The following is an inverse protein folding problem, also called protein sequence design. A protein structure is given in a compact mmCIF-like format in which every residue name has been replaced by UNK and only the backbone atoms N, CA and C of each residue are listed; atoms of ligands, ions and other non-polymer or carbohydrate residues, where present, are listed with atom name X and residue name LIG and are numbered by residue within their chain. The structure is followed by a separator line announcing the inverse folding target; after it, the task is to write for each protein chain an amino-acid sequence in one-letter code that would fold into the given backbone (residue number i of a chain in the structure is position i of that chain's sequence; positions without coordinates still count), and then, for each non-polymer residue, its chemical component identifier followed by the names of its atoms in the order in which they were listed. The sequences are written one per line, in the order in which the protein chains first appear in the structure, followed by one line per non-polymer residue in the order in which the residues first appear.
data_IF_958813886190
#
_entry.id   IF_958813886190
#
_cell.length_a   1.000
_cell.length_b   1.000
_cell.length_c   1.000
_cell.angle_alpha   90.00
_cell.angle_beta   90.00
_cell.angle_gamma   90.00
#
_symmetry.space_group_name_H-M   'P 1'
#
loop_
_entity.id
_entity.type
_entity.pdbx_description
1 polymer ?
#
# COMPACT_ATOMS: atom_id res chain seq x y z
N UNK A 1 -1.25 -12.36 11.06
CA UNK A 1 0.11 -12.06 11.23
C UNK A 1 0.63 -11.12 10.09
N UNK A 2 1.24 -9.60 9.88
CA UNK A 2 1.05 -9.16 8.70
C UNK A 2 2.95 -9.81 8.37
N UNK A 3 3.67 -9.86 7.03
CA UNK A 3 5.34 -10.48 6.57
C UNK A 3 5.80 -9.30 6.65
N UNK A 4 6.70 -8.72 7.21
CA UNK A 4 7.98 -7.69 7.05
C UNK A 4 8.46 -8.07 5.42
N UNK A 5 8.77 -6.86 4.74
CA UNK A 5 8.64 -6.91 3.39
C UNK A 5 9.80 -5.96 3.22
N UNK A 6 11.04 -6.18 2.70
CA UNK A 6 11.87 -4.69 1.90
C UNK A 6 10.88 -4.22 0.91
N UNK A 7 11.20 -3.35 0.07
CA UNK A 7 10.47 -2.23 -0.50
C UNK A 7 10.06 -3.20 -2.18
N UNK A 8 11.28 -3.70 -2.36
CA UNK A 8 10.79 -4.58 -3.76
C UNK A 8 9.67 -5.70 -3.26
N UNK A 9 10.07 -6.61 -2.16
CA UNK A 9 9.34 -7.28 -1.96
C UNK A 9 7.97 -6.75 -1.59
N UNK A 10 7.65 -5.74 -1.09
CA UNK A 10 5.78 -5.43 -1.08
C UNK A 10 5.50 -4.93 -3.23
N UNK A 11 6.83 -4.84 -3.31
CA UNK A 11 6.12 -3.86 -4.64
C UNK A 11 5.74 -5.11 -5.72
N UNK A 12 6.44 -6.22 -5.36
CA UNK A 12 6.15 -7.46 -5.89
C UNK A 12 5.03 -7.90 -5.70
N UNK A 13 4.65 -8.09 -4.05
CA UNK A 13 3.77 -8.38 -3.51
C UNK A 13 2.31 -7.97 -4.23
N UNK A 14 2.43 -6.17 -4.38
CA UNK A 14 1.38 -5.56 -5.32
C UNK A 14 1.09 -6.02 -6.53
N UNK A 15 2.45 -5.96 -7.39
CA UNK A 15 1.73 -6.26 -8.16
C UNK A 15 1.61 -7.97 -8.75
N UNK A 16 1.80 -8.92 -7.82
CA UNK A 16 0.85 -10.59 -7.97
C UNK A 16 -0.01 -10.63 -7.66
N UNK A 17 -0.78 -9.90 -6.35
CA UNK A 17 -2.22 -10.19 -5.82
C UNK A 17 -2.63 -8.88 -5.30
N UNK A 18 -2.28 -7.51 -5.21
CA UNK A 18 -3.43 -6.45 -5.37
C UNK A 18 -4.26 -6.81 -5.68
N UNK A 19 -5.60 -6.86 -5.03
CA UNK A 19 -6.99 -6.70 -5.41
C UNK A 19 -7.11 -4.77 -6.31
N UNK A 20 -8.73 -5.01 -7.09
CA UNK A 20 -8.52 -4.27 -7.53
C UNK A 20 -8.98 -2.58 -6.87
N UNK A 21 -8.76 -2.59 -5.20
CA UNK A 21 -8.80 -1.27 -4.54
C UNK A 21 -8.04 -1.74 -3.50
N UNK A 22 -6.78 -0.97 -3.03
CA UNK A 22 -5.68 -1.26 -1.78
C UNK A 22 -5.53 -0.25 -1.56
N UNK A 23 -4.95 -0.10 -0.26
CA UNK A 23 -4.66 1.00 0.86
C UNK A 23 -3.16 0.95 0.88
N UNK A 24 -1.95 2.12 1.24
CA UNK A 24 -0.93 2.00 2.14
C UNK A 24 -0.88 2.83 2.70
N UNK A 25 -0.25 2.39 3.95
CA UNK A 25 -0.97 3.60 5.08
C UNK A 25 0.82 3.54 5.73
N UNK A 26 1.40 5.13 5.24
CA UNK A 26 2.96 5.57 6.11
C UNK A 26 2.56 5.86 7.27
N UNK A 27 3.80 5.81 8.36
CA UNK A 27 3.48 6.40 9.71
C UNK A 27 5.18 5.86 10.13
N UNK A 28 5.19 5.38 11.40
CA UNK A 28 6.12 4.43 11.78
C UNK A 28 7.18 3.48 10.40
N UNK A 29 5.71 2.99 9.97
CA UNK A 29 6.57 1.56 9.20
C UNK A 29 4.90 1.67 7.60
N UNK A 30 5.64 1.07 6.46
CA UNK A 30 4.60 1.61 5.49
C UNK A 30 3.21 0.07 5.76
N UNK A 31 2.47 0.01 5.57
CA UNK A 31 1.83 -1.31 5.44
C UNK A 31 0.65 -1.24 4.77
N UNK A 32 0.86 -2.13 3.82
CA UNK A 32 -0.48 -2.72 3.04
C UNK A 32 -1.16 -3.21 3.10
N UNK A 33 -2.59 -2.58 2.95
CA UNK A 33 -4.20 -3.11 3.28
C UNK A 33 -4.75 -3.17 2.57
N UNK A 34 -5.46 -4.13 2.29
CA UNK A 34 -6.47 -4.90 1.21
C UNK A 34 -7.87 -5.10 1.65
N UNK A 35 -8.62 -4.68 0.58
CA UNK A 35 -10.14 -4.22 1.00
C UNK A 35 -11.00 -5.94 0.28
N UNK A 36 -10.89 -6.89 1.52
CA UNK A 36 -11.23 -7.87 1.40
C UNK A 36 -12.74 -8.80 1.66
N UNK A 37 -13.72 -8.62 1.96
CA UNK A 37 -15.18 -9.04 2.28
C UNK A 37 -15.32 -8.21 3.00
N UNK A 38 -15.33 -6.51 2.44
CA UNK A 38 -15.88 -5.54 3.58
C UNK A 38 -15.41 -4.97 4.04
N UNK A 39 -14.00 -6.06 4.70
CA UNK A 39 -13.23 -5.33 5.86
C UNK A 39 -11.65 -4.92 5.27
N UNK A 40 -10.82 -3.79 6.25
CA UNK A 40 -9.58 -3.73 5.90
C UNK A 40 -8.82 -4.87 6.67
N UNK A 41 -8.17 -5.53 5.45
CA UNK A 41 -7.05 -6.53 6.09
C UNK A 41 -5.31 -5.66 5.86
N UNK A 42 -4.70 -5.59 6.79
CA UNK A 42 -3.31 -5.83 6.44
C UNK A 42 -2.49 -6.86 6.42
N UNK A 43 -1.57 -6.76 4.99
CA UNK A 43 -1.34 -7.73 4.36
C UNK A 43 0.43 -8.05 4.42
N UNK A 44 1.18 -6.82 4.81
CA UNK A 44 2.21 -6.55 4.58
C UNK A 44 2.62 -5.35 5.38
N UNK A 45 4.03 -5.38 5.82
CA UNK A 45 4.60 -4.25 6.17
C UNK A 45 6.06 -4.17 6.12
N UNK A 46 6.39 -2.89 5.91
CA UNK A 46 7.87 -2.35 5.01
C UNK A 46 8.44 -0.88 6.18
N UNK A 47 9.86 -0.97 6.26
CA UNK A 47 10.50 -0.05 6.29
C UNK A 47 10.85 1.04 5.68
N UNK A 48 9.71 1.56 4.91
CA UNK A 48 10.22 2.32 3.65
C UNK A 48 10.56 3.69 3.78
N UNK A 49 11.82 3.98 3.35
CA UNK A 49 12.89 5.39 3.99
C UNK A 49 11.97 6.37 3.27
N UNK A 50 10.80 6.29 1.87
CA UNK A 50 9.93 7.28 1.27
C UNK A 50 9.10 6.27 0.79
N UNK A 51 7.82 6.54 1.27
CA UNK A 51 6.48 6.15 0.39
C UNK A 51 6.62 6.66 -0.62
N UNK A 52 7.20 7.58 -1.12
CA UNK A 52 6.74 8.62 -2.72
C UNK A 52 7.25 7.28 -3.93
N UNK A 53 8.50 6.36 -3.38
CA UNK A 53 8.51 5.44 -4.68
C UNK A 53 7.73 4.47 -4.55
N UNK A 54 7.34 4.40 -3.88
CA UNK A 54 6.38 3.01 -3.71
C UNK A 54 5.10 3.68 -4.64
N UNK A 55 4.59 4.78 -3.94
CA UNK A 55 3.45 5.27 -4.32
C UNK A 55 3.53 5.32 -5.96
N UNK A 56 4.84 5.92 -6.60
CA UNK A 56 5.04 5.85 -7.89
C UNK A 56 5.23 4.71 -9.03
N UNK A 57 5.84 3.75 -8.16
CA UNK A 57 5.74 2.25 -8.50
C UNK A 57 4.97 1.62 -8.89
N UNK A 58 3.60 1.86 -7.43
CA UNK A 58 2.23 1.82 -8.02
C UNK A 58 1.72 1.82 -8.81
N UNK A 59 1.87 3.53 -9.58
CA UNK A 59 1.55 4.17 -10.37
C UNK A 59 1.51 3.46 -11.86
N UNK A 60 3.02 3.07 -12.00
CA UNK A 60 3.59 2.35 -13.06
C UNK A 60 3.12 1.01 -13.25
N UNK A 61 2.23 0.59 -12.18
CA UNK A 61 1.87 -0.83 -12.20
C UNK A 61 0.34 -1.14 -12.73
N UNK A 62 -0.03 0.28 -13.47
CA UNK A 62 -1.36 0.62 -13.77
C UNK A 62 -2.48 0.58 -12.23
N UNK A 63 -2.44 0.93 -11.58
CA UNK A 63 -3.37 1.56 -10.11
C UNK A 63 -2.89 3.06 -9.81
N UNK A 64 -4.09 3.75 -10.63
CA UNK A 64 -4.40 4.88 -9.71
C UNK A 64 -4.47 5.26 -8.37
N UNK A 65 -4.24 6.24 -8.05
CA UNK A 65 -4.23 6.89 -6.61
C UNK A 65 -5.91 7.68 -7.02
N UNK A 66 -6.42 6.85 -6.10
CA UNK A 66 -7.97 8.14 -5.67
C UNK A 66 -8.24 8.82 -4.40
N UNK A 67 -7.47 8.51 -3.77
CA UNK A 67 -7.57 9.15 -2.15
C UNK A 67 -6.35 9.57 -1.41
N UNK A 68 -5.83 10.54 -0.76
CA UNK A 68 -5.07 10.71 -0.09
C UNK A 68 -5.61 11.27 1.32
N UNK A 69 -5.48 10.49 2.52
CA UNK A 69 -5.59 11.11 3.96
C UNK A 69 -5.00 11.22 4.95
N UNK A 70 -4.45 11.94 5.83
CA UNK A 70 -3.45 12.05 7.02
C UNK A 70 -4.77 12.11 8.23
N UNK A 71 -4.13 11.64 9.06
CA UNK A 71 -4.33 11.32 10.55
C UNK A 71 -2.70 11.34 11.54
N UNK A 72 -3.28 11.79 13.19
CA UNK A 72 -2.22 12.31 13.56
C UNK A 72 -1.12 10.97 13.89
N UNK A 73 0.38 11.18 12.79
CA UNK A 73 1.00 10.18 12.83
C UNK A 73 0.91 9.51 12.12
N UNK A 74 -0.16 9.32 10.70
CA UNK A 74 -0.06 8.36 9.60
C UNK A 74 -0.52 9.00 8.74
N UNK A 75 -0.20 8.88 7.42
CA UNK A 75 -1.46 9.27 6.48
C UNK A 75 -1.80 7.89 5.51
N UNK A 76 -2.46 7.64 4.43
CA UNK A 76 -3.05 6.87 3.63
C UNK A 76 -3.12 7.31 2.01
N UNK A 77 -2.63 6.29 1.29
CA UNK A 77 -3.16 6.53 -0.15
C UNK A 77 -3.63 5.21 -0.52
N UNK A 78 -4.87 5.37 -1.09
CA UNK A 78 -5.99 4.23 -1.52
C UNK A 78 -5.80 4.25 -3.54
N UNK A 79 -5.85 2.92 -3.88
CA UNK A 79 -5.18 3.04 -5.40
C UNK A 79 -6.54 2.12 -5.61
N UNK A 80 -6.46 2.03 -7.18
CA UNK A 80 -7.70 1.18 -7.61
C UNK A 80 -6.67 1.34 -8.67
N UNK A 81 -7.29 -0.34 -9.32
CA UNK A 81 -6.56 -0.58 -10.69
C UNK A 81 -7.50 0.11 -11.66
N UNK A 82 -6.55 1.08 -12.66
CA UNK A 82 -6.93 1.61 -13.68
C UNK A 82 -7.72 1.09 -15.03
#
# INVERSE_FOLDING_TARGET
MASRLNPVQMLSLIGHTAPAKFELIYGRETRLVFYVGGGLQEVATSDLETIADVREAVQHMGYRQIDEWRRKGEGGYVFVRG
#
